data_IF_652447248942
#
_entry.id   IF_652447248942
#
_cell.length_a   1.000
_cell.length_b   1.000
_cell.length_c   1.000
_cell.angle_alpha   90.00
_cell.angle_beta   90.00
_cell.angle_gamma   90.00
#
_symmetry.space_group_name_H-M   'P 1'
#
loop_
_entity.id
_entity.type
_entity.pdbx_description
1 polymer ?
#
# COMPACT_ATOMS: atom_id res chain seq x y z
N UNK A 1 -19.61 -14.05 19.63
CA UNK A 1 -19.47 -12.62 19.80
C UNK A 1 -20.06 -11.88 18.69
N UNK A 2 -21.24 -11.24 18.70
CA UNK A 2 -21.90 -10.42 18.24
C UNK A 2 -21.01 -9.59 17.25
N UNK A 3 -21.52 -9.48 15.93
CA UNK A 3 -20.29 -8.47 14.96
C UNK A 3 -19.87 -7.26 15.83
N UNK A 4 -20.47 -6.19 15.91
CA UNK A 4 -20.64 -5.35 16.57
C UNK A 4 -19.38 -5.39 18.29
N UNK A 5 -19.41 -6.44 18.43
CA UNK A 5 -18.58 -6.19 20.17
C UNK A 5 -17.39 -6.94 18.66
N UNK A 6 -17.25 -7.42 17.98
CA UNK A 6 -15.48 -8.04 16.91
C UNK A 6 -15.21 -6.96 16.35
N UNK A 7 -16.26 -5.70 15.88
CA UNK A 7 -15.91 -4.75 15.00
C UNK A 7 -14.99 -3.69 16.52
N UNK A 8 -15.88 -3.69 17.63
CA UNK A 8 -15.23 -2.72 18.40
C UNK A 8 -13.83 -3.36 18.96
N UNK A 9 -14.00 -4.33 19.64
CA UNK A 9 -12.59 -5.12 20.37
C UNK A 9 -11.75 -5.23 19.21
N UNK A 10 -11.69 -4.91 18.19
CA UNK A 10 -10.65 -4.60 16.55
C UNK A 10 -10.57 -3.01 16.75
N UNK A 11 -11.47 -2.56 16.67
CA UNK A 11 -10.48 -1.04 16.93
C UNK A 11 -10.23 -0.71 17.56
N UNK A 12 -10.66 -1.15 18.99
CA UNK A 12 -9.71 -1.29 20.13
C UNK A 12 -8.45 -1.18 20.23
N UNK A 13 -7.93 -2.42 19.50
CA UNK A 13 -6.47 -2.57 18.98
C UNK A 13 -5.73 -1.81 18.69
N UNK A 14 -6.53 -1.00 17.36
CA UNK A 14 -5.53 -0.02 17.02
C UNK A 14 -4.93 1.20 17.47
N UNK A 15 -5.84 1.18 18.57
CA UNK A 15 -5.63 2.86 19.42
C UNK A 15 -3.97 2.46 19.92
N UNK A 16 -3.50 1.46 20.72
CA UNK A 16 -2.26 0.94 20.99
C UNK A 16 -1.39 1.26 19.76
N UNK A 17 -1.53 0.14 18.85
CA UNK A 17 -0.70 0.65 17.87
C UNK A 17 -0.46 1.74 16.94
N UNK A 18 -1.67 2.55 16.83
CA UNK A 18 -1.58 4.00 16.40
C UNK A 18 -0.41 4.97 17.52
N UNK A 19 -0.61 4.84 18.88
CA UNK A 19 0.34 5.57 19.97
C UNK A 19 1.42 5.22 19.51
N UNK A 20 1.54 3.37 19.44
CA UNK A 20 3.12 2.84 19.31
C UNK A 20 3.38 3.42 18.37
N UNK A 21 3.66 3.70 17.27
CA UNK A 21 3.58 4.15 16.00
C UNK A 21 4.34 5.76 15.77
N UNK A 22 3.08 6.36 16.84
CA UNK A 22 3.53 7.93 16.94
C UNK A 22 4.46 8.44 17.58
N UNK A 23 4.36 7.48 18.80
CA UNK A 23 5.57 7.66 19.99
C UNK A 23 6.47 7.08 18.88
N UNK A 24 6.53 5.97 18.59
CA UNK A 24 8.34 5.63 17.57
C UNK A 24 8.91 7.03 16.83
N UNK A 25 7.94 7.51 15.59
CA UNK A 25 8.20 8.70 14.86
C UNK A 25 8.20 9.72 15.22
N UNK A 26 7.81 9.92 16.34
CA UNK A 26 8.26 11.04 17.26
C UNK A 26 9.57 11.28 17.55
N UNK A 27 9.88 9.80 18.37
CA UNK A 27 10.92 9.54 19.47
C UNK A 27 12.04 9.71 18.29
N UNK A 28 12.12 9.22 16.96
CA UNK A 28 12.93 9.02 15.75
C UNK A 28 13.32 10.59 15.40
N UNK A 29 12.30 11.15 15.75
CA UNK A 29 12.21 13.09 14.80
C UNK A 29 12.88 13.73 16.04
N UNK A 30 13.05 13.41 17.09
CA UNK A 30 13.89 13.59 18.61
C UNK A 30 14.99 13.64 18.68
N UNK A 31 15.53 12.13 18.07
CA UNK A 31 17.10 11.89 18.08
C UNK A 31 17.83 12.32 16.97
N UNK A 32 16.73 12.67 15.73
CA UNK A 32 17.23 13.01 14.17
C UNK A 32 17.79 14.09 14.70
N UNK A 33 17.57 15.08 15.25
CA UNK A 33 18.16 16.63 15.41
C UNK A 33 17.29 17.66 16.20
N UNK A 34 17.58 18.78 16.99
CA UNK A 34 16.98 19.73 16.88
C UNK A 34 16.10 20.56 15.44
N UNK A 35 15.15 20.30 15.52
CA UNK A 35 14.05 20.75 14.49
C UNK A 35 14.33 22.33 14.07
N UNK A 36 14.63 23.27 15.03
CA UNK A 36 14.70 24.42 14.62
C UNK A 36 16.14 24.79 14.12
N UNK A 37 17.25 24.23 14.42
CA UNK A 37 18.44 23.99 13.45
C UNK A 37 17.87 23.76 12.40
N UNK A 38 17.64 22.12 11.79
CA UNK A 38 17.41 21.94 10.75
C UNK A 38 16.41 23.05 10.10
N UNK A 39 15.45 23.23 10.26
CA UNK A 39 14.81 24.30 9.99
C UNK A 39 15.26 25.22 9.67
N UNK A 40 16.33 25.99 9.83
CA UNK A 40 17.19 27.11 9.53
C UNK A 40 18.41 26.94 9.13
N UNK A 41 18.57 25.99 9.44
CA UNK A 41 20.06 25.50 8.41
C UNK A 41 20.46 25.70 7.14
N UNK A 42 21.41 26.58 7.25
CA UNK A 42 21.90 27.06 6.31
C UNK A 42 21.57 28.99 5.79
N UNK A 43 20.21 29.27 6.42
CA UNK A 43 19.92 30.38 6.40
C UNK A 43 20.58 31.33 7.79
N UNK A 44 21.75 32.26 6.99
CA UNK A 44 22.28 33.09 7.73
C UNK A 44 21.74 34.21 8.23
N UNK A 45 20.55 34.72 7.75
CA UNK A 45 19.58 36.18 8.54
C UNK A 45 18.68 35.84 9.46
N UNK A 46 18.79 34.55 10.34
CA UNK A 46 18.65 33.82 11.27
C UNK A 46 19.44 33.78 12.46
N UNK A 47 19.04 34.80 13.57
CA UNK A 47 19.78 34.89 14.72
C UNK A 47 19.39 34.16 15.48
N UNK A 48 20.50 33.51 16.76
CA UNK A 48 20.02 32.72 17.84
C UNK A 48 18.93 33.38 18.48
N UNK A 49 18.83 34.22 18.60
CA UNK A 49 17.79 34.90 19.42
C UNK A 49 16.34 34.41 18.74
N UNK A 50 16.51 34.64 17.20
CA UNK A 50 14.70 34.46 16.49
C UNK A 50 14.66 32.84 16.51
N UNK A 51 16.36 31.71 16.84
CA UNK A 51 16.16 30.75 16.92
C UNK A 51 15.42 30.51 17.96
N UNK A 52 15.53 30.81 19.29
CA UNK A 52 15.27 30.89 20.37
C UNK A 52 13.50 31.04 20.77
N UNK A 53 13.17 32.34 19.88
CA UNK A 53 11.79 32.47 19.97
C UNK A 53 10.96 31.27 19.40
N UNK A 54 11.80 31.08 17.82
CA UNK A 54 10.84 30.00 17.14
C UNK A 54 10.68 28.49 18.36
N UNK A 55 11.88 28.09 18.92
CA UNK A 55 11.78 27.17 20.48
C UNK A 55 10.29 27.02 20.91
N UNK A 56 10.61 28.53 21.46
CA UNK A 56 9.63 28.81 22.61
C UNK A 56 7.94 28.53 21.84
N UNK A 57 7.96 29.26 20.78
CA UNK A 57 6.09 29.13 19.42
C UNK A 57 6.04 27.64 19.24
N UNK A 58 7.37 26.38 19.62
CA UNK A 58 6.54 25.22 19.20
C UNK A 58 6.67 24.29 20.63
N UNK A 59 7.06 25.07 21.61
CA UNK A 59 7.10 24.26 22.42
C UNK A 59 8.20 23.79 23.01
N UNK A 60 9.09 23.42 21.91
CA UNK A 60 10.65 22.77 22.05
C UNK A 60 11.37 22.83 22.91
N UNK A 61 11.59 23.79 23.64
CA UNK A 61 11.86 24.08 25.46
C UNK A 61 10.89 23.30 26.42
N UNK A 62 9.77 22.66 26.46
CA UNK A 62 9.17 22.02 27.44
C UNK A 62 9.78 20.35 27.42
N UNK A 63 9.81 19.97 28.58
CA UNK A 63 9.55 18.19 28.58
C UNK A 63 9.15 17.69 27.19
N UNK A 64 10.14 16.57 26.65
CA UNK A 64 9.49 15.67 24.99
C UNK A 64 8.42 15.17 25.37
N UNK A 65 7.75 14.86 26.84
CA UNK A 65 6.61 13.93 26.97
C UNK A 65 5.51 15.09 26.63
N UNK A 66 5.96 16.56 26.97
CA UNK A 66 4.55 17.13 27.04
C UNK A 66 4.76 18.10 25.42
N UNK A 67 5.85 17.59 24.30
CA UNK A 67 6.15 18.07 23.15
C UNK A 67 5.05 17.05 22.63
N UNK A 68 5.55 15.86 22.88
CA UNK A 68 4.34 14.35 22.11
C UNK A 68 3.01 14.70 22.70
N UNK A 69 2.65 15.16 23.74
CA UNK A 69 1.21 14.83 24.39
C UNK A 69 0.45 16.21 23.64
N UNK A 70 1.06 17.93 23.48
CA UNK A 70 0.57 18.59 22.63
C UNK A 70 0.67 18.31 20.75
N UNK A 71 1.55 17.59 20.04
CA UNK A 71 1.51 16.86 19.24
C UNK A 71 0.48 16.28 18.64
N UNK A 72 0.04 15.62 19.51
CA UNK A 72 -0.94 14.44 19.80
C UNK A 72 -1.91 15.16 19.91
N UNK A 73 -2.50 16.53 20.64
CA UNK A 73 -3.57 16.69 20.59
C UNK A 73 -4.12 17.23 19.68
N UNK A 74 -2.96 17.86 18.54
CA UNK A 74 -3.15 18.94 16.94
C UNK A 74 -3.43 17.91 16.40
N UNK A 75 -3.08 16.47 16.28
CA UNK A 75 -3.25 15.65 15.20
C UNK A 75 -4.79 14.98 15.49
N UNK A 76 -5.12 15.10 16.80
CA UNK A 76 -6.55 14.69 17.43
C UNK A 76 -7.54 15.46 16.51
N UNK A 77 -7.17 16.72 15.91
CA UNK A 77 -8.05 17.31 15.40
C UNK A 77 -7.99 17.99 13.95
N UNK A 78 -7.07 17.23 13.49
CA UNK A 78 -6.45 17.18 12.22
C UNK A 78 -5.35 18.28 11.53
N UNK A 79 -5.06 18.46 12.73
CA UNK A 79 -4.35 19.42 12.60
C UNK A 79 -2.54 19.20 12.76
N UNK A 80 -1.95 18.58 11.55
CA UNK A 80 -0.72 18.07 11.15
C UNK A 80 0.66 19.00 11.03
N UNK A 81 -0.31 20.72 10.99
CA UNK A 81 1.02 21.68 11.49
C UNK A 81 1.82 21.99 10.01
N UNK A 82 2.57 22.80 9.56
CA UNK A 82 3.13 23.15 8.88
C UNK A 82 4.39 22.64 8.31
N UNK A 83 4.72 22.58 6.97
CA UNK A 83 5.94 22.22 6.98
C UNK A 83 6.92 23.04 6.75
N UNK A 84 8.18 23.03 6.79
CA UNK A 84 9.42 23.74 6.85
C UNK A 84 9.63 24.57 5.92
N UNK A 85 9.72 23.53 4.77
CA UNK A 85 9.30 24.46 3.03
C UNK A 85 7.89 25.26 2.74
N UNK A 86 7.49 25.17 3.81
CA UNK A 86 5.78 25.61 3.61
C UNK A 86 4.67 24.85 3.02
N UNK A 87 3.78 25.96 3.53
CA UNK A 87 2.17 25.37 3.33
C UNK A 87 2.03 24.25 4.21
N UNK A 88 0.59 23.68 4.17
CA UNK A 88 0.37 23.27 5.35
C UNK A 88 0.18 21.63 5.29
N UNK A 89 0.77 21.19 6.20
CA UNK A 89 1.11 19.52 5.95
C UNK A 89 0.04 18.66 5.41
N UNK A 90 -1.26 19.10 6.13
CA UNK A 90 -2.46 18.49 5.61
C UNK A 90 -2.81 18.80 4.64
N UNK A 91 -2.50 19.87 3.71
CA UNK A 91 -3.12 19.87 2.11
C UNK A 91 -2.10 19.33 1.38
N UNK A 92 -0.94 19.33 1.75
CA UNK A 92 0.54 18.01 0.91
C UNK A 92 -0.08 16.19 1.05
N UNK A 93 -0.08 16.40 1.96
CA UNK A 93 -0.36 15.20 2.44
C UNK A 93 -1.84 14.67 1.68
N UNK A 94 -2.63 15.40 1.83
CA UNK A 94 -4.13 14.90 1.05
C UNK A 94 -3.99 15.38 -0.64
N UNK A 95 -3.13 15.76 -1.05
CA UNK A 95 -3.08 15.28 -3.06
C UNK A 95 -2.86 14.37 -2.99
N UNK A 96 -1.78 13.51 -2.10
CA UNK A 96 -1.30 12.80 -2.84
C UNK A 96 -2.00 10.99 -2.20
N UNK A 97 -2.86 11.59 -1.49
CA UNK A 97 -3.73 9.84 -0.93
C UNK A 97 -4.41 9.40 -2.06
N UNK A 98 -5.22 10.15 -3.47
CA UNK A 98 -5.99 9.79 -4.18
C UNK A 98 -4.94 9.05 -5.61
N UNK A 99 -3.94 9.67 -5.42
CA UNK A 99 -2.65 8.96 -6.54
C UNK A 99 -2.10 7.61 -6.15
N UNK A 100 -1.78 7.86 -4.69
CA UNK A 100 -1.37 6.16 -3.78
C UNK A 100 -2.52 5.31 -3.99
N UNK A 101 -3.56 5.91 -3.38
CA UNK A 101 -4.78 4.70 -3.61
C UNK A 101 -4.68 3.95 -5.28
N UNK A 102 -5.05 4.85 -5.75
CA UNK A 102 -4.88 4.48 -7.35
C UNK A 102 -4.21 3.60 -7.94
N UNK A 103 -3.11 3.59 -7.71
CA UNK A 103 -2.03 2.72 -7.95
C UNK A 103 -2.46 1.60 -7.32
N UNK A 104 -2.50 1.58 -6.04
CA UNK A 104 -2.57 0.35 -5.07
C UNK A 104 -3.72 -0.30 -5.31
N UNK A 105 -4.84 0.15 -5.66
CA UNK A 105 -6.18 -0.56 -5.80
C UNK A 105 -6.18 -1.56 -7.04
N UNK A 106 -6.18 -0.38 -7.56
CA UNK A 106 -5.85 -0.82 -9.78
C UNK A 106 -4.69 -2.13 -9.46
N UNK A 107 -3.52 -1.95 -9.17
CA UNK A 107 -2.24 -2.98 -9.13
C UNK A 107 -3.52 -4.28 -8.03
N UNK A 108 -3.97 -4.01 -7.25
CA UNK A 108 -4.42 -5.14 -6.61
C UNK A 108 -5.07 -5.89 -7.24
N UNK A 109 -6.44 -5.33 -8.08
CA UNK A 109 -7.83 -5.71 -8.96
C UNK A 109 -7.17 -6.09 -10.18
N UNK A 110 -6.02 -5.64 -10.86
CA UNK A 110 -6.01 -6.46 -12.02
C UNK A 110 -4.97 -7.72 -11.59
N UNK A 111 -4.47 -7.63 -10.35
CA UNK A 111 -3.36 -8.82 -9.80
C UNK A 111 -4.45 -10.28 -9.80
N UNK A 112 -5.59 -9.95 -9.11
CA UNK A 112 -6.45 -10.80 -8.30
C UNK A 112 -7.66 -11.09 -9.97
N UNK A 113 -7.84 -10.24 -10.73
CA UNK A 113 -8.56 -10.23 -12.07
C UNK A 113 -7.28 -11.89 -12.96
N UNK A 114 -6.38 -11.38 -12.93
CA UNK A 114 -5.45 -12.23 -13.46
C UNK A 114 -4.93 -13.37 -12.95
N UNK A 115 -4.05 -13.58 -11.74
CA UNK A 115 -3.62 -14.23 -10.68
C UNK A 115 -4.90 -15.54 -10.15
N UNK A 116 -6.24 -15.36 -10.08
CA UNK A 116 -7.45 -16.19 -10.05
C UNK A 116 -7.59 -17.36 -11.36
N UNK A 117 -7.83 -16.55 -12.24
CA UNK A 117 -7.63 -17.68 -13.64
C UNK A 117 -6.24 -18.89 -13.61
N UNK A 118 -5.34 -17.83 -13.68
CA UNK A 118 -3.92 -18.60 -13.53
C UNK A 118 -3.68 -19.42 -12.67
N UNK A 119 -3.95 -19.07 -11.43
CA UNK A 119 -3.99 -20.27 -10.13
C UNK A 119 -4.72 -21.39 -10.23
N UNK A 120 -6.36 -21.54 -10.68
CA UNK A 120 -7.42 -22.52 -10.98
C UNK A 120 -6.62 -22.99 -12.13
N UNK A 121 -6.42 -22.60 -13.43
CA UNK A 121 -5.94 -23.38 -14.42
C UNK A 121 -4.59 -24.52 -14.20
N UNK A 122 -3.46 -23.48 -13.56
CA UNK A 122 -2.50 -24.49 -13.02
C UNK A 122 -2.89 -25.48 -11.96
N UNK A 123 -4.33 -25.41 -11.03
CA UNK A 123 -4.20 -26.72 -10.40
C UNK A 123 -5.17 -27.68 -11.02
N UNK A 124 -5.82 -26.92 -12.27
CA UNK A 124 -6.41 -28.15 -12.34
C UNK A 124 -5.30 -29.10 -13.31
N UNK A 125 -4.76 -28.39 -13.88
CA UNK A 125 -3.64 -29.37 -14.65
C UNK A 125 -2.24 -29.24 -13.93
N UNK A 126 -2.46 -29.67 -12.71
CA UNK A 126 -1.36 -30.67 -11.73
C UNK A 126 0.13 -31.18 -12.58
N UNK A 127 0.79 -30.80 -12.15
CA UNK A 127 2.14 -31.73 -12.83
C UNK A 127 2.63 -31.11 -14.45
N UNK A 128 1.29 -30.52 -14.84
CA UNK A 128 1.66 -30.60 -16.43
C UNK A 128 2.62 -29.34 -16.49
N UNK A 129 3.26 -29.45 -17.98
CA UNK A 129 4.13 -28.34 -18.33
C UNK A 129 3.77 -26.66 -17.93
N UNK A 130 2.33 -26.72 -18.62
CA UNK A 130 1.96 -25.56 -17.70
C UNK A 130 1.89 -25.07 -16.44
N UNK A 131 1.51 -26.20 -15.96
CA UNK A 131 1.51 -25.78 -14.34
C UNK A 131 3.04 -25.22 -13.92
N UNK A 132 4.20 -26.21 -14.33
CA UNK A 132 5.45 -26.42 -13.93
C UNK A 132 6.25 -25.00 -14.16
N UNK A 133 5.70 -24.17 -15.28
CA UNK A 133 5.97 -23.04 -16.02
C UNK A 133 5.72 -21.81 -15.55
N UNK A 134 3.93 -21.84 -14.98
CA UNK A 134 3.57 -20.78 -14.61
C UNK A 134 4.07 -20.81 -13.29
N UNK A 135 4.11 -22.16 -12.67
CA UNK A 135 4.58 -21.84 -10.81
C UNK A 135 5.78 -21.54 -10.94
N UNK A 136 6.51 -21.81 -12.05
CA UNK A 136 8.37 -21.30 -11.87
C UNK A 136 8.54 -20.10 -12.06
N UNK A 137 7.91 -19.42 -13.07
CA UNK A 137 7.63 -18.35 -13.21
C UNK A 137 7.21 -17.47 -12.69
N UNK A 138 6.35 -17.78 -11.72
CA UNK A 138 5.60 -17.04 -10.76
C UNK A 138 6.82 -16.78 -9.12
N UNK A 139 7.16 -17.86 -8.63
CA UNK A 139 8.42 -18.11 -8.14
C UNK A 139 9.66 -16.88 -8.38
N UNK A 140 10.14 -17.75 -9.66
CA UNK A 140 11.27 -16.07 -9.80
C UNK A 140 10.57 -15.30 -10.20
N UNK A 141 9.36 -14.31 -10.44
CA UNK A 141 8.74 -13.39 -10.31
C UNK A 141 9.38 -12.38 -8.56
N UNK A 142 8.36 -13.60 -7.55
CA UNK A 142 9.03 -13.20 -6.50
C UNK A 142 10.30 -12.47 -5.97
N UNK A 143 10.98 -13.32 -6.53
CA UNK A 143 12.55 -12.71 -5.95
C UNK A 143 12.80 -11.40 -6.78
N UNK A 144 12.34 -10.81 -7.62
CA UNK A 144 12.45 -9.61 -8.15
C UNK A 144 11.94 -8.84 -7.40
N UNK A 145 13.34 -7.47 -6.89
CA UNK A 145 13.08 -6.28 -6.42
C UNK A 145 11.69 -5.72 -7.47
N UNK A 146 10.55 -5.28 -6.35
CA UNK A 146 9.86 -3.93 -7.44
C UNK A 146 10.09 -2.61 -7.63
N UNK A 147 11.13 -2.38 -7.16
CA UNK A 147 12.30 -0.95 -7.82
C UNK A 147 12.90 -1.20 -9.11
N UNK A 148 13.41 -2.68 -8.70
CA UNK A 148 13.89 -3.04 -9.87
C UNK A 148 13.46 -3.26 -11.20
N UNK A 149 11.96 -3.79 -11.13
CA UNK A 149 11.07 -4.22 -12.20
C UNK A 149 10.62 -3.07 -12.76
N UNK A 150 10.57 -1.86 -11.91
CA UNK A 150 9.99 -0.60 -11.80
C UNK A 150 11.21 0.29 -13.26
N UNK A 151 12.27 0.28 -12.76
CA UNK A 151 13.44 0.66 -13.50
C UNK A 151 13.69 0.15 -14.80
N UNK A 152 12.72 -1.51 -15.04
CA UNK A 152 13.40 -2.61 -15.82
C UNK A 152 11.90 -2.37 -16.96
N UNK A 153 10.99 -2.16 -16.40
CA UNK A 153 10.09 -1.63 -17.25
C UNK A 153 10.07 -0.12 -17.84
N UNK A 154 10.50 0.75 -17.10
CA UNK A 154 10.86 2.63 -17.76
C UNK A 154 11.78 2.02 -18.91
N UNK A 155 13.06 1.25 -19.17
CA UNK A 155 13.75 1.43 -20.01
C UNK A 155 13.10 0.60 -21.13
N UNK A 156 12.50 -0.88 -20.74
CA UNK A 156 11.74 -1.36 -21.97
C UNK A 156 10.79 -0.76 -22.54
N UNK A 157 9.84 -0.02 -21.66
CA UNK A 157 8.69 0.38 -22.70
C UNK A 157 8.43 1.63 -22.32
N UNK A 158 9.03 2.40 -21.84
CA UNK A 158 8.85 4.15 -21.96
C UNK A 158 10.37 4.07 -22.90
N UNK A 159 11.43 4.17 -22.84
CA UNK A 159 12.89 4.40 -23.11
C UNK A 159 12.89 3.32 -24.63
N UNK A 160 12.99 3.23 -24.43
CA UNK A 160 13.69 1.60 -25.60
C UNK A 160 12.56 1.42 -27.17
N UNK A 161 11.43 1.28 -26.66
CA UNK A 161 9.76 0.82 -27.40
C UNK A 161 9.17 2.29 -27.28
N UNK A 162 9.27 3.03 -26.56
CA UNK A 162 8.47 4.44 -26.49
C UNK A 162 6.96 3.90 -26.47
N UNK A 163 6.79 3.09 -25.77
CA UNK A 163 5.23 2.78 -25.78
C UNK A 163 3.75 3.60 -24.33
N UNK A 164 5.04 3.69 -23.69
CA UNK A 164 4.81 4.56 -22.39
C UNK A 164 5.03 5.68 -21.90
N UNK A 165 4.75 6.47 -20.95
CA UNK A 165 5.42 7.32 -20.53
C UNK A 165 6.39 6.69 -19.23
N UNK A 166 7.58 7.62 -18.82
CA UNK A 166 8.45 7.09 -18.02
C UNK A 166 8.25 7.33 -16.87
N UNK A 167 7.58 8.25 -16.34
CA UNK A 167 7.01 9.01 -14.65
C UNK A 167 5.94 10.19 -14.97
N UNK A 168 5.50 10.31 -14.16
CA UNK A 168 4.51 11.56 -13.74
C UNK A 168 2.89 10.81 -13.77
N UNK A 169 2.10 11.54 -13.35
CA UNK A 169 0.75 11.02 -13.53
C UNK A 169 -0.46 11.86 -15.09
N UNK A 170 0.04 12.65 -15.52
CA UNK A 170 -0.13 13.33 -16.84
C UNK A 170 1.04 13.79 -17.48
N UNK A 171 1.18 14.59 -19.01
CA UNK A 171 2.20 15.16 -19.47
C UNK A 171 1.95 16.74 -18.74
N UNK A 172 2.94 17.73 -18.85
CA UNK A 172 3.03 18.62 -18.60
C UNK A 172 2.29 19.48 -19.19
N UNK A 173 2.35 19.61 -20.89
CA UNK A 173 2.25 19.80 -21.50
C UNK A 173 0.74 19.65 -22.44
N UNK A 174 -0.07 20.44 -22.75
CA UNK A 174 -1.25 19.97 -22.98
C UNK A 174 -1.10 19.52 -24.89
N UNK A 175 -0.52 19.89 -25.11
CA UNK A 175 -0.67 19.39 -26.70
C UNK A 175 0.12 18.48 -26.56
N UNK A 176 0.78 17.60 -25.40
CA UNK A 176 1.62 16.47 -25.52
C UNK A 176 0.37 15.08 -24.96
N UNK A 177 -0.54 15.64 -24.79
CA UNK A 177 -1.67 14.78 -24.08
C UNK A 177 -2.11 13.69 -25.00
N UNK A 178 -2.27 12.23 -24.77
CA UNK A 178 -2.35 11.18 -25.92
C UNK A 178 -4.23 11.55 -26.28
N UNK A 179 -4.07 11.59 -27.43
CA UNK A 179 -5.43 11.68 -28.19
C UNK A 179 -5.78 13.44 -27.84
N UNK A 180 -4.73 14.02 -27.68
CA UNK A 180 -5.32 15.81 -27.07
C UNK A 180 -6.19 15.20 -25.53
N UNK A 181 -6.88 14.45 -25.16
CA UNK A 181 -7.80 13.92 -23.48
C UNK A 181 -6.81 13.45 -22.66
N UNK A 182 -6.58 14.95 -21.29
CA UNK A 182 -6.55 14.34 -20.15
C UNK A 182 -6.67 13.06 -19.27
N UNK A 183 -7.28 12.36 -19.81
CA UNK A 183 -8.26 11.26 -18.87
C UNK A 183 -7.51 9.98 -19.84
N UNK A 184 -7.06 10.21 -21.00
CA UNK A 184 -6.42 9.02 -21.67
C UNK A 184 -5.05 8.96 -21.64
N UNK A 185 -4.42 10.37 -21.18
CA UNK A 185 -2.87 10.56 -20.80
C UNK A 185 -2.45 10.30 -19.47
N UNK A 186 -3.68 10.55 -18.34
CA UNK A 186 -3.58 9.78 -17.39
C UNK A 186 -3.81 8.82 -17.00
N UNK A 187 -4.09 7.21 -18.05
CA UNK A 187 -4.36 6.06 -17.75
C UNK A 187 -3.27 5.50 -18.60
N UNK A 188 -3.00 6.50 -19.40
CA UNK A 188 -1.13 6.33 -20.23
C UNK A 188 -0.35 6.19 -19.48
N UNK A 189 -0.02 7.24 -18.60
CA UNK A 189 0.57 7.34 -17.86
C UNK A 189 0.53 5.84 -16.31
N UNK A 190 -0.62 5.96 -16.42
CA UNK A 190 -0.55 5.10 -14.94
C UNK A 190 -0.50 3.53 -15.11
N UNK A 191 -0.39 3.29 -16.20
CA UNK A 191 -0.24 1.88 -17.06
C UNK A 191 1.22 0.98 -16.32
N UNK A 192 2.24 1.89 -16.87
CA UNK A 192 3.44 0.87 -16.10
C UNK A 192 3.47 0.88 -14.64
N UNK A 193 3.26 1.84 -13.73
CA UNK A 193 3.07 1.90 -12.08
C UNK A 193 2.12 0.90 -12.01
N UNK A 194 0.77 0.67 -12.55
CA UNK A 194 0.04 -0.34 -12.13
C UNK A 194 0.20 -1.37 -12.46
N UNK A 195 1.34 -2.07 -13.40
CA UNK A 195 1.66 -2.83 -14.19
C UNK A 195 2.68 -3.49 -12.99
N UNK A 196 3.93 -2.79 -12.60
CA UNK A 196 4.77 -3.09 -11.52
C UNK A 196 4.13 -3.72 -10.70
N UNK A 197 2.97 -2.77 -10.16
CA UNK A 197 2.21 -3.88 -8.67
C UNK A 197 1.56 -4.93 -9.13
N UNK A 198 0.66 -4.77 -10.16
CA UNK A 198 0.08 -5.99 -10.55
C UNK A 198 1.20 -7.18 -10.67
N UNK A 199 2.51 -7.05 -11.00
CA UNK A 199 3.23 -8.01 -10.99
C UNK A 199 3.45 -8.43 -9.46
N UNK A 200 4.31 -7.14 -8.49
CA UNK A 200 4.83 -8.10 -7.20
C UNK A 200 3.41 -8.55 -6.40
N UNK A 201 2.57 -8.68 -7.17
CA UNK A 201 0.95 -9.27 -6.03
C UNK A 201 0.74 -10.53 -6.57
N UNK A 202 1.02 -10.34 -8.06
CA UNK A 202 0.40 -11.22 -8.63
C UNK A 202 1.29 -12.95 -8.32
N UNK A 203 2.16 -12.93 -8.54
CA UNK A 203 2.99 -14.05 -7.98
C UNK A 203 2.84 -14.83 -6.78
N UNK A 204 2.55 -14.43 -5.74
CA UNK A 204 2.23 -14.75 -4.60
C UNK A 204 1.15 -15.07 -4.28
N UNK A 205 0.31 -14.55 -5.20
CA UNK A 205 -1.22 -14.73 -5.13
C UNK A 205 -1.94 -16.14 -6.03
N UNK A 206 -1.00 -15.89 -7.52
CA UNK A 206 -0.96 -17.22 -8.01
C UNK A 206 -0.65 -18.21 -7.44
N UNK A 207 0.62 -18.70 -6.61
CA UNK A 207 0.80 -19.70 -6.00
C UNK A 207 -0.15 -20.16 -5.14
N UNK A 208 -0.56 -19.35 -4.04
CA UNK A 208 -1.46 -19.09 -2.99
C UNK A 208 -2.96 -20.20 -3.48
N UNK A 209 -3.26 -19.19 -4.55
CA UNK A 209 -4.64 -19.57 -5.12
C UNK A 209 -4.40 -21.04 -5.49
N UNK A 210 -3.37 -21.53 -6.13
CA UNK A 210 -2.78 -23.05 -7.02
C UNK A 210 -2.82 -24.05 -5.59
N UNK A 211 -2.26 -23.47 -4.74
CA UNK A 211 -2.01 -24.23 -3.29
C UNK A 211 -3.25 -24.77 -2.50
N UNK A 212 -4.54 -23.60 -2.32
CA UNK A 212 -5.37 -23.57 -2.17
C UNK A 212 -6.24 -24.35 -2.57
N UNK A 213 -6.70 -24.31 -4.03
CA UNK A 213 -6.97 -25.53 -5.03
C UNK A 213 -6.99 -26.54 -5.39
N UNK A 214 -5.60 -26.94 -4.98
CA UNK A 214 -5.02 -28.53 -5.01
C UNK A 214 -5.86 -28.99 -3.85
N UNK A 215 -5.70 -28.37 -2.33
CA UNK A 215 -6.08 -28.95 -1.15
C UNK A 215 -7.12 -29.47 -1.30
N UNK A 216 -8.41 -27.83 -1.71
CA UNK A 216 -9.28 -28.30 -1.61
C UNK A 216 -9.95 -29.13 -2.86
N UNK A 217 -9.34 -29.58 -4.16
CA UNK A 217 -9.71 -30.72 -4.86
C UNK A 217 -9.65 -32.23 -4.48
N UNK A 218 -8.79 -32.35 -3.35
CA UNK A 218 -8.39 -33.66 -2.31
C UNK A 218 -9.65 -33.83 -1.47
N UNK A 219 -10.59 -33.07 -1.22
CA UNK A 219 -11.33 -33.37 0.42
C UNK A 219 -12.35 -34.48 -0.76
N UNK A 220 -12.73 -35.33 0.60
CA UNK A 220 -14.00 -36.02 0.53
C UNK A 220 -15.30 -35.52 -0.19
N UNK A 221 -15.91 -34.62 -0.01
CA UNK A 221 -16.93 -33.46 -0.11
C UNK A 221 -17.12 -33.40 -1.77
N UNK A 222 -15.24 -33.00 -2.09
CA UNK A 222 -15.76 -33.38 -4.00
C UNK A 222 -15.18 -34.33 -5.05
N UNK A 223 -14.88 -35.76 -4.10
CA UNK A 223 -14.91 -37.18 -4.66
C UNK A 223 -16.61 -37.27 -4.46
N UNK A 224 -17.50 -36.65 -3.30
CA UNK A 224 -19.03 -37.28 -2.93
C UNK A 224 -19.77 -36.31 -4.33
N UNK A 225 -19.32 -35.05 -4.78
CA UNK A 225 -20.06 -34.14 -5.66
C UNK A 225 -19.82 -34.74 -7.01
N UNK A 226 -18.25 -35.25 -7.50
CA UNK A 226 -17.90 -36.00 -8.69
C UNK A 226 -18.90 -37.47 -8.95
N UNK A 227 -19.00 -38.20 -7.87
CA UNK A 227 -19.83 -39.46 -7.67
C UNK A 227 -21.12 -38.96 -7.76
N UNK A 228 -21.61 -38.28 -7.42
CA UNK A 228 -23.14 -37.83 -8.01
C UNK A 228 -23.67 -36.98 -9.09
N UNK A 229 -22.33 -37.02 -10.40
CA UNK A 229 -22.72 -36.75 -11.25
C UNK A 229 -22.48 -35.48 -11.72
N UNK A 230 -21.51 -34.46 -11.06
CA UNK A 230 -21.35 -32.79 -11.04
C UNK A 230 -20.49 -32.68 -12.18
N UNK A 231 -21.04 -31.98 -13.31
CA UNK A 231 -19.77 -31.57 -13.96
C UNK A 231 -18.22 -30.76 -13.56
N UNK A 232 -17.39 -30.36 -14.37
CA UNK A 232 -15.85 -30.25 -13.30
C UNK A 232 -15.80 -29.01 -13.64
N UNK A 233 -16.97 -28.60 -14.22
CA UNK A 233 -17.06 -26.78 -13.87
C UNK A 233 -17.62 -26.46 -12.93
N UNK A 234 -18.54 -27.12 -12.51
CA UNK A 234 -19.75 -26.46 -11.32
C UNK A 234 -18.68 -27.38 -10.38
N UNK A 235 -18.17 -28.51 -9.83
CA UNK A 235 -17.15 -28.50 -8.97
C UNK A 235 -16.03 -27.91 -8.75
N UNK A 236 -15.18 -27.15 -9.71
CA UNK A 236 -14.08 -26.18 -9.92
C UNK A 236 -14.70 -24.56 -9.44
N UNK A 237 -15.35 -24.33 -9.81
CA UNK A 237 -16.15 -23.04 -9.18
C UNK A 237 -17.17 -22.75 -8.52
N UNK A 238 -18.15 -23.64 -8.45
CA UNK A 238 -19.25 -23.30 -7.27
C UNK A 238 -18.27 -24.43 -5.81
N UNK A 239 -17.59 -25.19 -5.71
CA UNK A 239 -17.51 -25.61 -4.85
C UNK A 239 -16.09 -25.58 -4.49
N UNK A 240 -14.89 -25.52 -5.01
CA UNK A 240 -13.83 -25.87 -4.73
C UNK A 240 -13.32 -24.58 -4.94
N UNK A 241 -13.44 -23.98 -5.70
CA UNK A 241 -13.21 -21.92 -5.06
C UNK A 241 -13.42 -21.16 -4.83
N UNK A 242 -15.17 -21.26 -4.16
CA UNK A 242 -15.28 -20.77 -3.24
C UNK A 242 -14.60 -21.08 -2.11
N UNK A 243 -14.44 -22.31 -1.53
CA UNK A 243 -13.06 -22.87 -0.19
C UNK A 243 -12.08 -22.14 -0.35
N UNK A 244 -11.45 -22.43 -1.75
CA UNK A 244 -9.89 -22.07 -2.02
C UNK A 244 -9.92 -20.39 -1.77
N UNK A 245 -11.12 -19.61 -1.80
CA UNK A 245 -10.96 -18.44 -1.66
C UNK A 245 -10.69 -17.37 -0.16
N UNK A 246 -11.23 -18.47 0.76
CA UNK A 246 -11.12 -18.10 1.94
C UNK A 246 -9.65 -17.90 2.44
N UNK A 247 -8.38 -18.21 2.24
CA UNK A 247 -7.20 -18.09 2.31
C UNK A 247 -7.13 -16.98 1.76
N UNK A 248 -6.89 -16.67 0.31
CA UNK A 248 -6.90 -15.50 -0.44
C UNK A 248 -7.00 -14.22 -0.26
N UNK A 249 -8.68 -14.44 0.40
CA UNK A 249 -9.18 -13.03 0.59
C UNK A 249 -8.64 -12.70 1.96
N UNK A 250 -7.74 -13.22 2.80
CA UNK A 250 -6.92 -12.77 4.17
C UNK A 250 -5.34 -12.64 3.90
N UNK A 251 -4.89 -13.20 2.64
CA UNK A 251 -3.91 -13.12 2.42
C UNK A 251 -3.82 -11.69 1.87
N UNK A 252 -4.41 -11.28 1.06
CA UNK A 252 -4.97 -10.04 -0.06
C UNK A 252 -5.58 -8.81 0.82
N UNK A 253 -6.10 -8.85 1.88
CA UNK A 253 -5.76 -8.07 3.26
C UNK A 253 -4.64 -7.44 3.60
N UNK A 254 -4.00 -8.79 4.22
CA UNK A 254 -2.84 -8.07 4.86
C UNK A 254 -1.93 -7.66 4.05
N UNK A 255 -1.54 -8.36 2.76
CA UNK A 255 -0.81 -7.48 1.84
C UNK A 255 -0.93 -6.15 1.14
N UNK A 256 -2.58 -5.73 1.00
CA UNK A 256 -2.98 -4.53 0.95
C UNK A 256 -2.32 -3.45 1.71
N UNK A 257 -2.70 -4.08 3.15
CA UNK A 257 -1.74 -3.16 4.38
C UNK A 257 0.02 -2.34 4.34
N UNK A 258 0.56 -3.74 3.66
CA UNK A 258 1.70 -3.72 2.87
C UNK A 258 2.34 -2.54 1.97
N UNK A 259 1.59 -3.07 1.23
CA UNK A 259 1.50 -2.13 -0.31
C UNK A 259 1.37 -1.01 0.30
N UNK A 260 1.04 -0.24 0.89
CA UNK A 260 0.90 1.26 1.27
C UNK A 260 2.07 1.54 1.93
N UNK A 261 2.80 1.03 2.77
CA UNK A 261 4.44 1.34 3.46
C UNK A 261 5.44 0.94 1.95
N UNK A 262 4.80 -0.11 1.05
CA UNK A 262 6.34 0.37 -0.06
C UNK A 262 6.13 1.16 -1.15
N UNK A 263 4.80 1.67 -0.52
CA UNK A 263 4.39 2.70 -1.89
C UNK A 263 5.70 3.81 -2.44
N UNK A 264 6.63 4.41 -1.19
CA UNK A 264 7.44 5.43 -1.74
C UNK A 264 8.65 4.78 -2.53
N UNK A 265 8.73 3.63 -2.59
CA UNK A 265 9.96 2.95 -3.16
C UNK A 265 9.04 3.54 -4.66
N UNK A 266 7.98 2.73 -5.22
CA UNK A 266 7.60 2.63 -6.24
C UNK A 266 6.85 4.13 -7.31
N UNK A 267 6.55 4.73 -6.21
CA UNK A 267 6.47 6.39 -5.99
C UNK A 267 7.31 6.88 -6.99
N UNK A 268 8.25 6.53 -6.43
CA UNK A 268 9.56 7.53 -6.56
C UNK A 268 10.34 7.27 -8.07
N UNK A 269 10.32 5.51 -8.19
CA UNK A 269 11.00 5.52 -9.40
C UNK A 269 10.22 5.71 -10.49
N UNK A 270 8.92 5.67 -10.64
CA UNK A 270 7.76 6.60 -11.37
C UNK A 270 7.60 7.95 -11.75
N UNK A 271 8.28 8.92 -10.81
CA UNK A 271 7.99 10.09 -10.36
C UNK A 271 5.99 10.50 -9.80
N UNK A 272 5.58 9.70 -9.50
CA UNK A 272 4.41 9.12 -9.39
C UNK A 272 3.96 10.64 -8.15
N UNK A 273 3.00 11.62 -8.24
CA UNK A 273 3.01 12.63 -6.89
C UNK A 273 1.78 11.82 -5.98
N UNK A 274 2.16 10.60 -5.16
CA UNK A 274 1.53 10.21 -4.23
C UNK A 274 2.25 10.55 -2.74
N UNK A 275 1.85 9.69 -1.82
CA UNK A 275 2.43 10.53 -0.40
C UNK A 275 3.90 9.55 -0.09
N UNK A 276 3.79 8.57 -0.76
CA UNK A 276 4.86 7.78 -0.79
C UNK A 276 6.42 8.34 -1.60
N UNK A 277 5.91 9.00 -2.59
CA UNK A 277 6.68 10.29 -3.22
C UNK A 277 7.61 11.53 -2.34
N UNK A 278 6.05 12.07 -1.99
CA UNK A 278 6.34 12.60 -0.59
C UNK A 278 7.27 12.83 0.38
N UNK A 279 7.04 11.24 0.84
CA UNK A 279 7.48 11.04 2.34
C UNK A 279 9.54 10.89 1.87
N UNK A 280 10.02 10.79 1.00
CA UNK A 280 10.97 10.77 0.60
C UNK A 280 11.57 11.91 -0.07
N UNK A 281 10.81 12.84 -0.98
CA UNK A 281 11.44 13.90 -0.97
C UNK A 281 11.31 15.31 0.15
N UNK A 282 10.72 14.97 1.29
CA UNK A 282 10.53 15.41 2.47
C UNK A 282 11.85 14.53 3.51
N UNK A 283 12.11 13.81 3.24
CA UNK A 283 13.12 12.79 4.11
C UNK A 283 14.42 13.85 4.13
N UNK A 284 14.78 13.84 2.50
CA UNK A 284 15.76 14.46 1.47
C UNK A 284 16.28 15.83 2.63
N UNK A 285 15.48 16.67 2.81
CA UNK A 285 15.35 18.18 3.20
C UNK A 285 14.89 17.83 5.13
N UNK A 286 14.61 16.93 5.19
CA UNK A 286 14.58 17.09 6.75
C UNK A 286 13.36 17.48 6.95
N UNK A 287 12.31 17.66 6.76
CA UNK A 287 11.62 17.85 6.60
C UNK A 287 10.38 17.58 7.34
N UNK A 288 10.39 17.15 9.14
CA UNK A 288 9.74 16.48 10.13
C UNK A 288 8.44 16.54 9.92
N UNK A 289 7.92 17.45 9.88
CA UNK A 289 6.15 18.08 9.91
C UNK A 289 5.53 17.07 8.82
N UNK A 290 6.27 17.37 7.91
CA UNK A 290 5.24 16.18 6.44
C UNK A 290 5.62 15.34 6.26
N UNK A 291 6.75 14.70 6.92
CA UNK A 291 7.27 13.13 7.00
C UNK A 291 6.27 12.68 8.23
N UNK A 292 6.34 13.14 9.19
CA UNK A 292 5.51 12.99 10.72
C UNK A 292 3.90 12.58 9.75
N UNK A 293 3.49 13.58 9.37
CA UNK A 293 1.89 13.82 9.01
C UNK A 293 1.91 12.94 7.65
N UNK A 294 3.08 12.41 7.12
CA UNK A 294 2.67 10.79 5.48
C UNK A 294 2.82 10.03 6.47
N UNK A 295 3.91 9.61 7.39
CA UNK A 295 3.54 8.14 8.51
C UNK A 295 2.45 7.90 8.92
N UNK A 296 1.91 9.26 9.71
CA UNK A 296 0.38 9.01 10.23
C UNK A 296 -0.31 8.90 9.39
N UNK A 297 -0.70 8.87 8.19
CA UNK A 297 -1.29 9.09 6.93
C UNK A 297 -0.99 7.30 6.89
N UNK A 298 -0.07 6.95 6.13
CA UNK A 298 0.06 5.30 5.64
C UNK A 298 -0.06 4.39 6.87
N UNK A 299 0.10 4.96 8.16
CA UNK A 299 -0.41 4.02 9.20
C UNK A 299 -1.97 3.89 9.37
N UNK A 300 -2.68 5.12 9.55
CA UNK A 300 -4.11 4.96 9.63
C UNK A 300 -4.76 4.25 8.28
N UNK A 301 -3.72 4.25 7.04
CA UNK A 301 -4.68 3.53 5.59
C UNK A 301 -4.16 2.40 5.86
N UNK A 302 -3.40 1.82 6.46
CA UNK A 302 -2.63 0.62 6.91
C UNK A 302 -3.65 0.02 7.85
N UNK A 303 -3.78 0.90 8.85
CA UNK A 303 -4.63 0.27 10.11
C UNK A 303 -6.30 0.03 9.67
N UNK A 304 -6.74 0.78 8.64
CA UNK A 304 -8.23 0.92 7.92
C UNK A 304 -8.18 -0.43 7.55
N UNK A 305 -7.39 -0.72 6.27
CA UNK A 305 -7.00 -1.96 5.29
C UNK A 305 -7.00 -3.17 6.36
N UNK A 306 -6.72 -3.17 7.59
CA UNK A 306 -6.50 -4.68 8.17
C UNK A 306 -7.45 -4.70 8.57
N UNK A 307 -8.60 -3.23 9.46
CA UNK A 307 -9.45 -3.65 10.02
C UNK A 307 -10.66 -4.28 9.28
N UNK A 308 -10.39 -3.75 7.67
CA UNK A 308 -11.22 -4.19 6.27
C UNK A 308 -11.42 -5.75 6.19
N UNK A 309 -9.72 -5.91 6.16
CA UNK A 309 -9.69 -7.56 6.16
C UNK A 309 -10.39 -8.30 7.24
N UNK A 310 -10.40 -7.85 8.36
CA UNK A 310 -10.64 -8.66 9.40
C UNK A 310 -12.20 -8.59 9.61
N UNK A 311 -13.00 -7.83 9.37
CA UNK A 311 -13.99 -7.68 9.01
C UNK A 311 -14.77 -8.49 7.94
N UNK A 312 -14.05 -8.38 6.36
CA UNK A 312 -14.05 -9.76 5.19
C UNK A 312 -13.71 -10.82 5.77
N UNK A 313 -12.73 -11.50 6.99
CA UNK A 313 -12.67 -12.25 7.41
C UNK A 313 -13.69 -12.87 8.45
N UNK A 314 -13.80 -12.20 8.84
CA UNK A 314 -15.34 -12.53 10.47
C UNK A 314 -16.51 -12.89 9.22
N UNK A 315 -16.66 -11.73 8.12
CA UNK A 315 -18.00 -12.31 7.20
C UNK A 315 -17.76 -13.95 6.72
N UNK A 316 -16.38 -14.13 6.14
CA UNK A 316 -16.12 -14.96 5.17
C UNK A 316 -16.88 -16.24 5.64
N UNK A 317 -15.66 -16.08 7.03
CA UNK A 317 -15.81 -17.34 7.79
C UNK A 317 -16.02 -17.24 9.37
N UNK A 318 -17.79 -17.59 9.27
CA UNK A 318 -18.44 -17.25 10.67
C UNK A 318 -17.83 -18.33 11.55
N UNK A 319 -16.86 -19.06 11.64
CA UNK A 319 -16.34 -20.09 13.01
C UNK A 319 -15.35 -19.20 13.86
N UNK A 320 -14.80 -17.47 13.17
CA UNK A 320 -14.02 -17.00 13.64
C UNK A 320 -15.02 -15.81 14.79
N UNK A 321 -16.66 -15.59 14.70
CA UNK A 321 -17.11 -15.01 15.32
C UNK A 321 -17.37 -15.95 16.75
N UNK A 322 -17.01 -17.03 17.03
CA UNK A 322 -17.69 -17.92 18.80
C UNK A 322 -16.32 -16.93 18.91
N UNK A 323 -14.97 -16.95 19.10
CA UNK A 323 -13.65 -16.87 20.03
C UNK A 323 -13.71 -14.97 20.36
#
# INVERSE_FOLDING_TARGET
>A
MSLVKYVVRRSLYLIPVFLGITLLVFSIERLAGDPVQIATFGNTHITEEQRQKIRQYYGLDKPVYLQYLHWLSELLVLNLGDSFSGGSVSNLVGQGILATLELQLLGLFLSLVIAIPIGIYSAKRRYSVLDVTLSSSALVGTSIPISFMGIAFILIFGYYLNLFPSGGAQSTIQSQYLYGNVFLDQLWHLTLPTLVYTFAILAPIVLLVRSSMLEVLRQDYILAARASGLGDRAILYKHALRNALIPIVTYVGLYFGGLLAGAPVTETVFNWPGVGALFVVKTNVLDFPVIQGVVVLITLMTLVANLVTDLTYAYIDPRIRID
#
